data_IF_801377857426
#
_entry.id   IF_801377857426
#
_cell.length_a   1.000
_cell.length_b   1.000
_cell.length_c   1.000
_cell.angle_alpha   90.00
_cell.angle_beta   90.00
_cell.angle_gamma   90.00
#
_symmetry.space_group_name_H-M   'P 1'
#
loop_
_entity.id
_entity.type
_entity.pdbx_description
1 polymer ?
#
# COMPACT_ATOMS: atom_id res chain seq x y z
N UNK A 1 13.35 -12.24 10.82
CA UNK A 1 12.14 -11.94 10.24
C UNK A 1 11.23 -10.61 10.51
N UNK A 2 10.92 -10.34 11.30
CA UNK A 2 10.04 -9.13 11.20
C UNK A 2 10.69 -8.04 11.02
N UNK A 3 11.86 -7.57 10.72
CA UNK A 3 12.27 -6.49 10.08
C UNK A 3 11.75 -6.41 8.65
N UNK A 4 12.09 -7.27 7.92
CA UNK A 4 11.57 -7.98 6.59
C UNK A 4 10.30 -7.47 6.27
N UNK A 5 9.54 -7.37 7.28
CA UNK A 5 7.78 -7.68 7.33
C UNK A 5 7.27 -6.19 7.18
N UNK A 6 8.37 -5.38 8.18
CA UNK A 6 7.85 -4.27 9.07
C UNK A 6 8.63 -3.34 7.57
N UNK A 7 9.43 -3.52 7.17
CA UNK A 7 10.18 -2.73 5.62
C UNK A 7 8.92 -2.99 4.62
N UNK A 8 8.47 -4.11 4.55
CA UNK A 8 7.03 -4.07 3.44
C UNK A 8 5.83 -3.55 3.57
N UNK A 9 5.40 -3.81 5.36
CA UNK A 9 4.45 -2.91 5.65
C UNK A 9 4.73 -1.23 5.52
N UNK A 10 5.88 -0.72 5.92
CA UNK A 10 6.34 0.45 5.31
C UNK A 10 6.29 0.96 4.19
N UNK A 11 6.75 0.35 3.27
CA UNK A 11 6.92 0.84 1.85
C UNK A 11 5.48 0.63 1.63
N UNK A 12 4.59 -0.39 1.42
CA UNK A 12 3.00 -0.45 1.43
C UNK A 12 2.35 0.82 1.53
N UNK A 13 2.28 0.97 2.83
CA UNK A 13 1.64 2.72 3.49
C UNK A 13 2.57 3.78 2.60
N UNK A 14 3.54 3.66 2.37
CA UNK A 14 4.20 5.07 1.27
C UNK A 14 3.60 5.11 0.14
N UNK A 15 3.69 3.95 -0.32
CA UNK A 15 3.21 3.77 -1.92
C UNK A 15 1.61 4.24 -1.93
N UNK A 16 0.86 3.50 -0.65
CA UNK A 16 -0.41 4.05 -1.31
C UNK A 16 -1.02 5.22 -0.71
N UNK A 17 0.25 6.04 0.38
CA UNK A 17 -0.09 7.47 0.15
C UNK A 17 -0.33 8.52 -0.69
N UNK A 18 0.66 8.12 -1.78
CA UNK A 18 0.99 8.95 -3.27
C UNK A 18 -0.23 8.78 -3.60
N UNK A 19 -1.04 7.95 -3.83
CA UNK A 19 -2.41 8.09 -4.38
C UNK A 19 -2.76 9.81 -3.71
N UNK A 20 -2.46 10.00 -3.03
CA UNK A 20 -3.43 11.62 -2.49
C UNK A 20 -2.50 12.81 -3.21
N UNK A 21 -1.61 12.09 -3.47
CA UNK A 21 -0.52 14.08 -4.29
C UNK A 21 -0.35 12.97 -5.54
N UNK A 22 -1.19 12.96 -6.28
CA UNK A 22 -0.67 12.28 -7.77
C UNK A 22 0.43 12.88 -8.41
N UNK A 23 1.64 12.22 -9.25
CA UNK A 23 2.35 13.73 -10.19
C UNK A 23 1.63 13.72 -10.87
N UNK A 24 2.00 16.11 -11.35
CA UNK A 24 1.11 16.41 -11.54
C UNK A 24 1.94 16.95 -13.19
N UNK A 25 0.89 16.91 -14.75
CA UNK A 25 1.73 17.01 -15.60
C UNK A 25 2.68 18.26 -15.43
N UNK A 26 3.88 17.96 -16.41
CA UNK A 26 4.80 18.82 -16.48
C UNK A 26 6.12 18.83 -15.13
N UNK A 27 5.66 18.28 -14.50
CA UNK A 27 6.29 18.11 -13.30
C UNK A 27 7.31 16.92 -13.27
N UNK A 28 8.67 17.37 -13.34
CA UNK A 28 9.91 16.52 -13.57
C UNK A 28 9.71 15.27 -12.91
N UNK A 29 9.51 14.12 -12.77
CA UNK A 29 9.69 13.12 -12.36
C UNK A 29 10.84 12.48 -11.45
N UNK A 30 10.59 12.59 -10.62
CA UNK A 30 12.25 12.47 -9.95
C UNK A 30 12.91 11.19 -10.52
N UNK A 31 13.91 11.60 -10.73
CA UNK A 31 15.05 10.14 -11.40
C UNK A 31 14.41 8.67 -10.90
N UNK A 32 14.08 7.37 -11.54
CA UNK A 32 13.62 6.46 -11.22
C UNK A 32 13.43 5.60 -9.90
N UNK A 33 15.21 6.00 -9.22
CA UNK A 33 15.81 5.59 -8.22
C UNK A 33 15.45 6.63 -6.87
N UNK A 34 15.26 8.02 -7.02
CA UNK A 34 14.93 8.95 -6.32
C UNK A 34 13.84 9.17 -6.31
N UNK A 35 12.56 8.44 -6.25
CA UNK A 35 11.16 9.14 -6.10
C UNK A 35 10.28 9.04 -7.85
N UNK A 36 10.86 8.62 -8.79
CA UNK A 36 10.17 8.17 -9.75
C UNK A 36 9.02 7.42 -9.86
N UNK A 37 8.37 7.26 -10.81
CA UNK A 37 7.03 6.13 -10.87
C UNK A 37 7.37 5.08 -10.35
N UNK A 38 8.25 4.49 -10.07
CA UNK A 38 8.50 3.40 -8.94
C UNK A 38 8.12 3.32 -7.51
N UNK A 39 8.45 4.74 -7.01
CA UNK A 39 8.04 4.95 -5.68
C UNK A 39 6.92 5.91 -5.74
N UNK A 40 6.30 6.55 -6.53
CA UNK A 40 4.93 7.33 -7.33
C UNK A 40 4.43 6.58 -8.29
N UNK A 41 3.31 5.77 -8.20
CA UNK A 41 2.78 4.99 -9.39
C UNK A 41 1.39 5.95 -10.04
N UNK A 42 1.10 6.55 -8.74
CA UNK A 42 -0.15 7.83 -9.39
C UNK A 42 0.18 8.80 -10.20
N UNK A 43 0.09 8.94 -11.43
CA UNK A 43 0.23 9.97 -12.44
C UNK A 43 -0.89 10.62 -12.96
N UNK A 44 -0.81 11.80 -13.02
CA UNK A 44 -2.63 12.34 -13.33
C UNK A 44 -2.84 11.86 -14.93
N UNK A 45 -1.95 11.55 -15.88
CA UNK A 45 -1.86 10.80 -16.93
C UNK A 45 -2.27 9.51 -17.19
N UNK A 46 -1.92 8.67 -15.86
CA UNK A 46 -2.43 7.27 -15.85
C UNK A 46 -3.88 7.03 -16.33
N UNK A 47 -3.98 5.63 -17.32
CA UNK A 47 -5.16 5.07 -17.55
C UNK A 47 -6.13 5.09 -16.24
N UNK A 48 -7.14 5.13 -15.83
CA UNK A 48 -8.21 4.55 -14.98
C UNK A 48 -8.99 3.59 -15.35
N UNK A 49 -9.44 2.44 -14.93
CA UNK A 49 -10.77 1.98 -15.17
C UNK A 49 -11.76 2.84 -15.12
N UNK A 50 -12.05 3.80 -14.10
CA UNK A 50 -12.63 5.04 -14.14
C UNK A 50 -13.15 6.04 -14.43
N UNK A 51 -14.07 6.16 -15.30
CA UNK A 51 -13.89 8.00 -15.80
C UNK A 51 -13.00 8.62 -15.04
N UNK A 52 -12.65 9.83 -15.16
CA UNK A 52 -12.37 11.27 -14.25
C UNK A 52 -13.68 11.77 -14.05
N UNK A 53 -13.60 12.08 -12.84
CA UNK A 53 -14.36 12.49 -11.93
C UNK A 53 -15.06 12.59 -10.31
N UNK A 54 -16.26 13.14 -10.36
CA UNK A 54 -16.07 13.06 -9.07
C UNK A 54 -16.12 11.85 -7.91
N UNK A 55 -15.97 10.61 -8.56
CA UNK A 55 -16.23 9.25 -8.23
C UNK A 55 -14.64 8.76 -7.95
N UNK A 56 -13.80 8.72 -9.27
CA UNK A 56 -12.58 8.83 -8.85
C UNK A 56 -11.65 9.85 -8.08
N UNK A 57 -12.15 10.49 -7.92
CA UNK A 57 -11.92 11.76 -6.93
C UNK A 57 -12.00 11.37 -5.12
N UNK A 58 -13.24 10.75 -5.57
CA UNK A 58 -13.66 10.36 -3.79
C UNK A 58 -13.12 9.05 -3.35
N UNK A 59 -13.11 7.92 -5.02
CA UNK A 59 -12.48 6.73 -4.25
C UNK A 59 -10.86 6.78 -4.17
N UNK A 60 -10.35 7.38 -5.08
CA UNK A 60 -8.44 7.43 -4.68
C UNK A 60 -7.97 7.42 -3.45
N UNK A 61 -8.32 8.81 -2.95
CA UNK A 61 -8.03 9.53 -1.41
C UNK A 61 -8.46 8.39 -0.28
N UNK A 62 -9.91 7.69 -0.25
CA UNK A 62 -10.30 6.87 0.76
C UNK A 62 -9.50 5.50 0.53
N UNK A 63 -9.42 4.79 -0.73
CA UNK A 63 -8.75 3.59 -0.71
C UNK A 63 -7.13 4.09 -0.17
N UNK A 64 -6.55 4.79 -0.62
CA UNK A 64 -5.24 5.17 -0.37
C UNK A 64 -4.65 5.26 1.13
N UNK A 65 -5.74 5.77 1.22
CA UNK A 65 -5.61 6.54 2.76
C UNK A 65 -5.88 5.42 3.96
N UNK A 66 -7.06 4.63 3.44
CA UNK A 66 -7.26 3.51 4.32
C UNK A 66 -5.99 2.34 4.05
N UNK A 67 -5.53 2.14 3.01
CA UNK A 67 -4.50 0.77 2.69
C UNK A 67 -3.37 1.60 3.96
N UNK A 68 -3.16 2.74 3.72
CA UNK A 68 -1.72 3.06 4.70
C UNK A 68 -2.32 3.04 5.83
N UNK A 69 -3.44 3.51 6.43
CA UNK A 69 -3.71 3.73 7.86
C UNK A 69 -3.81 2.27 8.24
N UNK A 70 -4.08 0.91 7.44
CA UNK A 70 -4.47 -0.38 7.84
C UNK A 70 -2.89 -0.90 7.93
N UNK A 71 -2.06 -0.62 7.07
CA UNK A 71 -0.55 -0.77 6.71
C UNK A 71 0.41 -0.72 8.01
N UNK A 72 0.39 1.11 8.79
CA UNK A 72 1.05 1.48 9.60
C UNK A 72 0.48 1.41 10.86
N UNK A 73 -0.91 0.92 11.04
CA UNK A 73 -1.38 0.22 11.86
C UNK A 73 -0.71 -1.37 12.65
N UNK A 74 -0.75 -2.43 11.51
CA UNK A 74 -0.04 -3.13 11.26
C UNK A 74 1.29 -3.28 11.83
N UNK A 75 2.21 -2.53 11.31
CA UNK A 75 3.51 -1.95 11.87
C UNK A 75 3.75 -1.65 13.44
N UNK A 76 2.44 -0.76 13.77
CA UNK A 76 3.08 -0.33 15.18
C UNK A 76 2.47 -1.43 16.02
N UNK A 77 1.40 -2.75 15.65
CA UNK A 77 1.25 -3.79 16.27
C UNK A 77 2.47 -4.71 16.00
N UNK A 78 2.98 -4.72 15.05
CA UNK A 78 4.43 -5.39 14.76
C UNK A 78 5.30 -5.03 15.55
N UNK A 79 5.05 -3.46 16.14
CA UNK A 79 6.07 -3.17 17.13
C UNK A 79 5.70 -2.96 18.59
N UNK A 80 4.67 -3.70 19.08
CA UNK A 80 3.93 -3.69 20.21
C UNK A 80 3.34 -2.74 20.77
N UNK A 81 3.67 -1.73 19.78
CA UNK A 81 3.01 -0.15 20.23
C UNK A 81 1.69 -0.35 20.08
N UNK A 82 0.78 0.75 20.46
CA UNK A 82 -0.33 0.99 20.68
C UNK A 82 -1.80 0.04 20.46
N UNK A 83 -1.41 -0.49 19.04
CA UNK A 83 -2.31 -2.00 18.11
C UNK A 83 -2.34 -3.16 19.03
N UNK A 84 -3.43 -3.86 19.13
CA UNK A 84 -2.99 -5.27 19.71
C UNK A 84 -2.84 -6.37 18.76
N UNK A 85 -1.98 -7.33 18.78
CA UNK A 85 -1.09 -8.13 18.27
C UNK A 85 -2.73 -8.79 17.57
N UNK A 86 -3.64 -9.58 17.71
CA UNK A 86 -4.60 -9.87 17.64
C UNK A 86 -5.32 -9.38 16.02
N UNK A 87 -5.08 -8.12 15.68
CA UNK A 87 -5.43 -7.21 14.91
C UNK A 87 -4.51 -7.42 13.47
N UNK A 88 -3.59 -7.78 13.78
CA UNK A 88 -2.26 -7.65 12.74
C UNK A 88 -2.11 -8.40 11.09
N UNK A 89 -3.59 -9.64 11.58
CA UNK A 89 -3.76 -10.12 10.38
C UNK A 89 -4.51 -9.05 9.94
N UNK A 90 -5.92 -9.41 10.22
CA UNK A 90 -6.86 -8.25 9.55
C UNK A 90 -6.73 -7.00 8.79
N UNK A 91 -5.47 -6.29 9.95
CA UNK A 91 -4.81 -5.27 9.02
C UNK A 91 -4.39 -5.48 7.86
N UNK A 92 -3.86 -6.56 7.76
CA UNK A 92 -3.04 -6.61 6.49
C UNK A 92 -3.88 -7.23 5.71
N UNK A 93 -4.91 -7.69 6.17
CA UNK A 93 -5.43 -8.37 4.87
C UNK A 93 -6.83 -7.03 4.04
N UNK A 94 -7.14 -6.07 5.29
CA UNK A 94 -8.18 -4.89 4.94
C UNK A 94 -7.04 -3.82 3.95
N UNK A 95 -5.89 -3.60 4.58
CA UNK A 95 -4.91 -3.02 3.26
C UNK A 95 -4.24 -3.37 2.60
N UNK A 96 -4.59 -4.59 2.34
CA UNK A 96 -3.96 -5.23 0.96
C UNK A 96 -5.49 -5.41 -0.14
N UNK A 97 -6.55 -5.87 0.85
CA UNK A 97 -7.31 -5.09 -0.51
C UNK A 97 -7.64 -4.31 -0.65
N UNK A 98 -8.03 -3.21 0.23
CA UNK A 98 -7.75 -1.40 -0.35
C UNK A 98 -6.96 -0.86 -1.29
N UNK A 99 -5.64 -1.85 -1.02
CA UNK A 99 -4.33 -1.25 -2.44
C UNK A 99 -4.73 -1.96 -3.36
N UNK A 100 -5.29 -2.93 -3.08
CA UNK A 100 -5.48 -3.86 -4.80
C UNK A 100 -6.77 -3.70 -5.68
N UNK A 101 -7.46 -2.69 -4.38
CA UNK A 101 -8.78 -2.03 -5.60
C UNK A 101 -8.25 -0.57 -5.82
N UNK A 102 -7.53 -0.04 -5.02
CA UNK A 102 -6.70 0.85 -5.93
C UNK A 102 -5.94 0.91 -6.92
N UNK A 103 -4.86 0.20 -6.60
CA UNK A 103 -4.04 -0.72 -8.07
C UNK A 103 -4.63 -1.18 -9.46
N UNK A 104 -6.13 -1.75 -8.84
CA UNK A 104 -6.86 -1.93 -10.29
C UNK A 104 -7.46 -0.80 -11.03
N UNK A 105 -8.01 0.39 -10.17
CA UNK A 105 -8.47 1.39 -10.14
C UNK A 105 -7.85 2.21 -11.37
N UNK A 106 -6.27 2.47 -11.18
CA UNK A 106 -5.20 3.01 -11.63
C UNK A 106 -4.58 1.93 -12.45
N UNK A 107 -4.99 1.67 -13.39
CA UNK A 107 -3.73 0.91 -13.91
C UNK A 107 -2.80 0.92 -14.67
N UNK A 108 -1.52 1.11 -13.84
CA UNK A 108 -0.17 1.26 -14.86
C UNK A 108 1.03 0.09 -14.64
N UNK A 109 1.45 0.57 -15.25
CA UNK A 109 3.20 -0.88 -15.26
C UNK A 109 3.63 -0.92 -13.68
N UNK A 110 3.64 0.45 -13.13
CA UNK A 110 4.23 0.63 -11.95
C UNK A 110 3.14 0.26 -10.47
N UNK A 111 1.98 -0.08 -10.82
CA UNK A 111 1.35 -0.87 -9.87
C UNK A 111 1.65 -2.33 -9.60
N UNK A 112 2.56 -2.92 -10.54
CA UNK A 112 3.30 -4.23 -10.45
C UNK A 112 3.96 -4.35 -8.60
N UNK A 113 4.89 -2.77 -8.30
CA UNK A 113 4.95 -3.27 -7.31
C UNK A 113 4.64 -3.14 -5.98
N UNK A 114 3.44 -1.95 -5.79
CA UNK A 114 2.47 -2.67 -4.57
C UNK A 114 1.86 -3.36 -4.60
N UNK A 115 1.53 -4.10 -5.86
CA UNK A 115 0.62 -5.38 -6.31
C UNK A 115 1.69 -6.53 -5.73
N UNK A 116 2.57 -6.64 -5.58
CA UNK A 116 4.12 -7.98 -5.13
C UNK A 116 4.05 -7.66 -3.84
N UNK A 117 4.18 -6.58 -3.07
CA UNK A 117 3.90 -6.11 -1.51
C UNK A 117 2.90 -6.74 -1.01
N UNK A 118 1.62 -6.54 -1.77
CA UNK A 118 0.37 -6.93 -1.23
C UNK A 118 0.11 -8.90 -1.59
N UNK A 119 0.77 -8.95 -2.36
CA UNK A 119 0.98 -10.42 -2.32
C UNK A 119 1.82 -11.22 -1.51
N UNK A 120 3.00 -10.43 -0.97
CA UNK A 120 4.00 -11.32 -0.05
C UNK A 120 3.62 -10.82 1.15
N UNK A 121 2.73 -9.71 1.80
CA UNK A 121 2.28 -9.39 2.51
C UNK A 121 1.03 -10.86 3.05
N UNK A 122 -0.23 -10.98 1.88
CA UNK A 122 -1.35 -11.85 2.32
C UNK A 122 -0.53 -12.69 2.35
N UNK A 123 0.56 -13.43 1.78
CA UNK A 123 1.08 -14.54 1.70
C UNK A 123 1.83 -15.02 2.51
N UNK A 124 2.38 -14.01 3.45
CA UNK A 124 2.79 -14.08 4.51
C UNK A 124 1.49 -14.12 6.08
N UNK A 125 0.73 -13.70 5.70
CA UNK A 125 -0.59 -13.75 6.58
C UNK A 125 -1.34 -14.93 6.48
N UNK A 126 -2.27 -15.51 5.40
CA UNK A 126 -2.44 -16.50 4.89
C UNK A 126 -1.91 -18.33 4.25
N UNK A 127 -0.97 -18.28 4.39
CA UNK A 127 -0.02 -19.30 3.99
C UNK A 127 0.53 -19.29 4.97
N UNK A 128 1.69 -19.36 5.59
CA UNK A 128 2.34 -19.94 7.02
C UNK A 128 1.64 -19.33 8.06
N UNK A 129 0.11 -18.75 7.93
CA UNK A 129 -0.34 -17.89 9.19
C UNK A 129 0.28 -17.08 10.40
N UNK A 130 1.70 -16.15 9.35
CA UNK A 130 2.10 -15.61 10.46
C UNK A 130 1.68 -14.54 10.91
N UNK A 131 1.41 -14.38 12.84
CA UNK A 131 1.73 -13.81 13.83
C UNK A 131 2.44 -12.61 14.22
N UNK A 132 1.97 -11.47 15.23
CA UNK A 132 2.87 -11.02 15.41
C UNK A 132 4.21 -11.58 16.57
N UNK A 133 3.62 -12.44 17.42
CA UNK A 133 4.11 -13.39 18.11
C UNK A 133 5.13 -14.65 17.62
N UNK A 134 4.85 -14.92 16.32
CA UNK A 134 5.83 -16.05 15.49
C UNK A 134 6.77 -14.93 14.53
N UNK A 135 6.70 -13.98 15.04
CA UNK A 135 7.44 -12.95 14.21
C UNK A 135 8.75 -12.33 14.92
N UNK A 136 8.38 -12.33 16.15
CA UNK A 136 9.12 -11.90 17.24
C UNK A 136 10.08 -12.72 18.20
N UNK A 137 9.32 -13.83 18.02
CA UNK A 137 10.08 -15.19 18.68
C UNK A 137 9.07 -15.26 20.44
#
# INVERSE_FOLDING_TARGET
>A
MWIAVLGLLLLGAQLNLTALVPLQPGGTPPPWWVGGRLLWPFAVETRTLLPAGELLNALTPILGSTAAACFLLAAAALLGWLVPPNWFSWLIVAGAAASIALQVIWISPWAILPLLIDVALLWAVLGPGVTVESLRG
#
